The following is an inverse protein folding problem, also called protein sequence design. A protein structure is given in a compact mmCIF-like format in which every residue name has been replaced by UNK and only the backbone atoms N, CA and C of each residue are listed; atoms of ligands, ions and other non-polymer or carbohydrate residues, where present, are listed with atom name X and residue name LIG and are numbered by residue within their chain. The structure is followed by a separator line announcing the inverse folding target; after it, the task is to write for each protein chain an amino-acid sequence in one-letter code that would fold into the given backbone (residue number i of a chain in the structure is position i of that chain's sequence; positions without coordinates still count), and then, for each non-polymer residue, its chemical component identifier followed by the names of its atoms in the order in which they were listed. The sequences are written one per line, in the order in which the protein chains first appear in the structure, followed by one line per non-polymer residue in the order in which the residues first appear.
data_IF_943434197687
#
_entry.id   IF_943434197687
#
_cell.length_a   1.000
_cell.length_b   1.000
_cell.length_c   1.000
_cell.angle_alpha   90.00
_cell.angle_beta   90.00
_cell.angle_gamma   90.00
#
_symmetry.space_group_name_H-M   'P 1'
#
loop_
_entity.id
_entity.type
_entity.pdbx_description
1 polymer ?
#
# COMPACT_ATOMS: atom_id res chain seq x y z
N UNK A 1 -33.83 -6.60 1.70
CA UNK A 1 -32.27 -6.82 1.25
C UNK A 1 -31.68 -6.89 2.19
N UNK A 2 -30.36 -6.63 2.46
CA UNK A 2 -29.23 -6.00 3.61
C UNK A 2 -28.66 -5.45 2.84
N UNK A 3 -28.26 -3.95 3.81
CA UNK A 3 -27.36 -3.20 2.87
C UNK A 3 -25.84 -3.85 3.25
N UNK A 4 -25.45 -4.90 2.14
CA UNK A 4 -24.26 -5.08 2.01
C UNK A 4 -23.04 -3.59 1.60
N UNK A 5 -22.69 -3.01 3.51
CA UNK A 5 -21.72 -1.98 3.53
C UNK A 5 -20.54 -2.73 3.16
N UNK A 6 -19.79 -2.67 2.01
CA UNK A 6 -18.75 -2.96 1.36
C UNK A 6 -17.50 -2.47 2.27
N UNK A 7 -16.87 -3.19 3.03
CA UNK A 7 -15.76 -2.77 3.95
C UNK A 7 -14.97 -1.84 2.62
N UNK A 8 -14.87 -0.39 3.21
CA UNK A 8 -14.10 1.01 2.73
C UNK A 8 -12.76 0.29 1.69
N UNK A 9 -12.80 -0.01 1.01
CA UNK A 9 -11.90 -0.31 -0.15
C UNK A 9 -10.45 -0.40 0.86
N UNK A 10 -10.08 -1.01 1.14
CA UNK A 10 -8.42 -0.76 1.46
C UNK A 10 -7.91 -0.38 0.75
N UNK A 11 -6.79 0.38 0.90
CA UNK A 11 -5.50 1.31 -0.17
C UNK A 11 -4.71 0.07 -0.44
N UNK A 12 -4.48 0.13 -1.52
CA UNK A 12 -2.93 -0.72 -2.18
C UNK A 12 -1.60 -0.49 -1.24
N UNK A 13 -0.68 -1.34 -1.07
CA UNK A 13 0.39 -1.38 -0.60
C UNK A 13 1.36 -0.36 -1.66
N UNK A 14 1.59 0.61 -1.42
CA UNK A 14 2.33 1.04 -2.22
C UNK A 14 4.42 1.08 -1.30
N UNK A 15 4.86 0.34 -2.27
CA UNK A 15 6.31 0.07 -2.63
C UNK A 15 7.47 0.59 -3.04
N UNK A 16 8.79 0.49 -2.52
CA UNK A 16 9.81 1.10 -3.43
C UNK A 16 10.41 -0.35 -2.90
N UNK A 17 11.58 -0.32 -3.53
CA UNK A 17 12.71 -1.17 -3.05
C UNK A 17 13.90 -0.54 -3.13
N UNK A 18 14.65 -0.82 -1.91
CA UNK A 18 15.75 -0.20 -0.99
C UNK A 18 17.08 -1.70 -1.59
N UNK A 19 18.11 -1.63 -1.12
CA UNK A 19 19.09 -2.57 -0.84
C UNK A 19 19.24 -3.07 0.32
N UNK A 20 18.62 -3.08 1.58
CA UNK A 20 18.29 -4.07 2.25
C UNK A 20 16.64 -4.68 2.47
N UNK A 21 15.99 -4.20 1.64
CA UNK A 21 14.61 -4.64 1.72
C UNK A 21 14.09 -3.70 0.99
N UNK A 22 12.21 -4.09 1.51
CA UNK A 22 11.14 -3.14 0.79
C UNK A 22 10.57 -1.89 1.84
N UNK A 23 10.87 -0.65 1.51
CA UNK A 23 9.65 0.38 2.01
C UNK A 23 8.69 0.35 1.45
N UNK A 24 7.37 0.45 2.18
CA UNK A 24 5.69 0.50 2.08
C UNK A 24 4.92 0.96 2.72
N UNK A 25 4.58 1.92 1.84
CA UNK A 25 3.26 2.94 2.17
C UNK A 25 1.67 2.14 2.48
N UNK A 26 1.44 2.10 3.81
CA UNK A 26 0.37 0.99 4.18
C UNK A 26 -0.99 1.79 4.54
N UNK A 27 -1.57 2.22 4.08
CA UNK A 27 -2.86 3.22 4.16
C UNK A 27 -2.31 4.84 4.79
N UNK A 28 -1.09 5.18 4.11
CA UNK A 28 -0.37 6.21 5.08
C UNK A 28 0.52 6.04 5.98
N UNK A 29 1.17 4.90 6.53
CA UNK A 29 1.57 4.24 7.43
C UNK A 29 2.85 3.88 6.61
N UNK A 30 4.25 4.12 6.70
CA UNK A 30 5.77 3.78 6.42
C UNK A 30 5.49 2.21 7.19
N UNK A 31 5.80 1.21 6.04
CA UNK A 31 6.18 -0.15 6.57
C UNK A 31 7.06 -0.45 6.29
N UNK A 32 7.91 -1.77 6.59
CA UNK A 32 9.38 -2.24 6.02
C UNK A 32 9.38 -3.65 6.04
N UNK A 33 9.01 -4.81 5.08
CA UNK A 33 9.50 -5.56 4.64
C UNK A 33 10.69 -6.00 4.62
N UNK A 34 11.34 -7.42 4.56
CA UNK A 34 13.08 -7.38 4.75
C UNK A 34 13.14 -8.36 3.31
N UNK A 35 12.14 -8.64 2.61
CA UNK A 35 11.80 -9.70 1.52
C UNK A 35 10.54 -9.04 0.62
N UNK A 36 10.59 -9.51 -0.22
CA UNK A 36 9.37 -9.60 -1.53
C UNK A 36 8.25 -10.37 -1.14
N UNK A 37 8.85 -11.60 -0.53
CA UNK A 37 8.08 -12.49 -0.07
C UNK A 37 6.65 -12.30 1.17
N UNK A 38 7.46 -11.71 1.83
CA UNK A 38 6.94 -11.34 3.59
C UNK A 38 5.84 -10.04 2.86
N UNK A 39 6.31 -8.68 2.19
CA UNK A 39 5.34 -8.08 1.85
C UNK A 39 4.15 -8.50 0.60
N UNK A 40 4.37 -9.37 -0.10
CA UNK A 40 3.12 -10.53 -0.77
C UNK A 40 1.92 -10.86 -0.05
N UNK A 41 2.84 -11.77 1.19
CA UNK A 41 2.04 -12.68 1.89
C UNK A 41 1.21 -11.33 2.85
N UNK A 42 1.64 -10.57 3.11
CA UNK A 42 0.67 -9.33 3.48
C UNK A 42 -0.15 -8.77 2.86
N UNK A 43 0.18 -8.78 1.61
CA UNK A 43 -0.92 -7.81 1.10
C UNK A 43 -1.88 -9.00 0.80
N UNK A 44 -1.66 -10.30 -0.06
CA UNK A 44 -2.33 -11.08 0.32
C UNK A 44 -3.46 -11.64 1.02
N UNK A 45 -2.83 -11.47 2.36
CA UNK A 45 -3.51 -11.78 3.48
C UNK A 45 -4.57 -10.18 4.00
N UNK A 46 -4.19 -9.33 3.57
CA UNK A 46 -4.77 -7.89 3.94
C UNK A 46 -6.00 -8.10 2.76
N UNK A 47 -5.69 -8.79 1.46
CA UNK A 47 -6.75 -8.74 0.24
C UNK A 47 -6.57 -6.72 -0.38
N UNK A 48 -4.83 -6.57 -0.60
CA UNK A 48 -4.86 -5.42 -1.03
C UNK A 48 -3.82 -5.02 -2.41
N UNK A 49 -4.01 -5.04 -3.33
CA UNK A 49 -3.00 -4.39 -4.54
C UNK A 49 -1.63 -3.69 -4.07
N UNK A 50 -0.80 -4.39 -4.75
CA UNK A 50 0.35 -3.92 -5.13
C UNK A 50 0.90 -2.85 -5.65
N UNK A 51 1.17 -1.77 -5.31
CA UNK A 51 1.96 -0.68 -6.27
C UNK A 51 3.34 -0.52 -6.18
N UNK A 52 4.09 -0.25 -7.17
CA UNK A 52 5.52 -0.13 -7.28
C UNK A 52 5.77 1.63 -7.35
N UNK A 53 6.18 2.00 -6.45
CA UNK A 53 6.69 3.55 -6.62
C UNK A 53 7.46 3.61 -7.77
N UNK A 54 7.04 4.24 -8.93
CA UNK A 54 8.30 4.94 -10.02
C UNK A 54 8.13 6.34 -10.02
N UNK A 55 9.77 6.04 -10.24
CA UNK A 55 9.44 7.80 -10.36
C UNK A 55 8.51 8.63 -11.92
N UNK A 56 8.15 7.71 -12.53
CA UNK A 56 7.08 8.41 -13.46
C UNK A 56 5.41 8.38 -13.01
N UNK A 57 5.39 7.39 -11.09
CA UNK A 57 3.93 8.00 -11.33
C UNK A 57 4.05 8.54 -9.66
N UNK A 58 5.46 8.65 -8.93
CA UNK A 58 5.47 9.05 -7.79
C UNK A 58 4.32 10.59 -7.40
N UNK A 59 5.01 11.11 -8.25
CA UNK A 59 4.48 12.51 -8.91
C UNK A 59 2.45 12.88 -8.25
N UNK A 60 2.24 11.69 -8.81
CA UNK A 60 0.61 11.12 -9.23
C UNK A 60 0.03 10.69 -8.34
N UNK A 61 0.90 9.69 -7.44
CA UNK A 61 0.61 9.15 -6.17
C UNK A 61 0.89 10.08 -4.63
N UNK A 62 1.69 10.96 -4.83
CA UNK A 62 1.65 12.37 -4.20
C UNK A 62 0.34 13.03 -3.66
N UNK A 63 0.21 13.42 -4.88
CA UNK A 63 -1.23 14.09 -5.67
C UNK A 63 -2.59 13.35 -5.39
N UNK A 64 -2.91 12.59 -5.38
CA UNK A 64 -3.38 11.62 -5.10
C UNK A 64 -3.56 11.24 -3.22
N UNK A 65 -2.61 11.44 -2.28
CA UNK A 65 -3.09 11.16 -1.08
C UNK A 65 -2.47 10.02 -0.17
N UNK A 66 -1.89 8.84 -1.36
CA UNK A 66 -1.21 7.54 -1.25
C UNK A 66 -0.49 7.59 -0.32
N UNK A 67 0.24 8.31 0.28
CA UNK A 67 1.15 8.29 1.50
C UNK A 67 0.31 9.17 2.11
N UNK A 68 -0.85 9.53 2.83
CA UNK A 68 -1.25 10.50 3.81
C UNK A 68 -1.82 9.58 4.25
N UNK A 69 -1.90 9.61 5.96
CA UNK A 69 -2.38 8.51 6.47
C UNK A 69 -4.15 8.75 6.80
N UNK A 70 -4.53 7.56 6.49
CA UNK A 70 -5.72 7.93 6.47
C UNK A 70 -6.63 7.47 8.02
N UNK A 71 -6.75 8.95 8.79
CA UNK A 71 -7.38 8.73 9.92
C UNK A 71 -8.99 8.61 9.89
N UNK A 72 -9.27 7.35 9.70
CA UNK A 72 -10.66 7.27 9.96
C UNK A 72 -11.23 7.58 11.25
#
# INVERSE_FOLDING_TARGET
MPIQIKPLKKRPVYFEHHQEGYWCSVDGIPEYFKNKHEMYMFACNESRELIEITHENERTLRASGAFEPNYE
#
